data_IF_794640139629
#
_entry.id   IF_794640139629
#
_cell.length_a   1.000
_cell.length_b   1.000
_cell.length_c   1.000
_cell.angle_alpha   90.00
_cell.angle_beta   90.00
_cell.angle_gamma   90.00
#
_symmetry.space_group_name_H-M   'P 1'
#
loop_
_entity.id
_entity.type
_entity.pdbx_description
1 polymer ?
#
# COMPACT_ATOMS: atom_id res chain seq x y z
N UNK A 1 -3.04 9.91 -7.26
CA UNK A 1 -4.23 8.79 -6.72
C UNK A 1 -4.00 9.18 -4.98
N UNK A 2 -5.42 8.86 -4.42
CA UNK A 2 -5.96 8.83 -3.12
C UNK A 2 -6.43 7.47 -3.11
N UNK A 3 -6.23 6.64 -1.78
CA UNK A 3 -7.00 5.38 -1.56
C UNK A 3 -7.67 5.44 -0.40
N UNK A 4 -8.55 5.06 -0.28
CA UNK A 4 -9.29 4.64 1.13
C UNK A 4 -9.79 2.82 1.37
N UNK A 5 -9.16 2.83 2.40
CA UNK A 5 -9.46 1.41 2.44
C UNK A 5 -10.19 1.05 3.82
N UNK A 6 -11.34 -0.01 3.47
CA UNK A 6 -12.07 -0.43 4.40
C UNK A 6 -12.00 -1.99 4.79
N UNK A 7 -12.11 -2.43 6.02
CA UNK A 7 -12.27 -3.63 6.44
C UNK A 7 -13.71 -3.78 6.95
N UNK A 8 -14.75 -4.84 6.97
CA UNK A 8 -15.56 -5.32 7.28
C UNK A 8 -16.16 -6.16 6.57
N UNK A 9 -17.98 -6.01 6.74
CA UNK A 9 -18.74 -7.14 6.12
C UNK A 9 -19.01 -6.64 4.56
N UNK A 10 -18.80 -7.82 3.18
CA UNK A 10 -19.02 -7.26 2.12
C UNK A 10 -20.14 -8.47 1.74
N UNK A 11 -21.64 -7.85 1.47
CA UNK A 11 -22.72 -8.58 1.06
C UNK A 11 -22.86 -8.17 -1.00
N UNK A 12 -22.63 -9.18 -1.16
CA UNK A 12 -23.02 -9.57 -2.46
C UNK A 12 -24.72 -9.17 -3.07
N UNK A 13 -25.27 -8.12 -3.65
CA UNK A 13 -26.57 -7.92 -4.03
C UNK A 13 -26.60 -8.65 -5.50
N UNK A 14 -27.68 -9.36 -5.25
CA UNK A 14 -28.34 -9.57 -6.85
C UNK A 14 -28.41 -8.29 -7.75
N UNK A 15 -27.35 -7.40 -8.25
CA UNK A 15 -27.98 -6.52 -9.17
C UNK A 15 -28.22 -7.21 -10.59
N UNK A 16 -29.23 -6.65 -11.25
CA UNK A 16 -30.50 -6.90 -12.42
C UNK A 16 -29.27 -6.69 -13.47
N UNK A 17 -29.31 -5.65 -14.40
CA UNK A 17 -29.36 -5.92 -15.81
C UNK A 17 -27.65 -5.24 -15.84
N UNK A 18 -27.67 -4.52 -14.77
CA UNK A 18 -26.19 -3.65 -14.47
C UNK A 18 -24.42 -4.30 -13.72
N UNK A 19 -24.64 -5.51 -13.66
CA UNK A 19 -23.24 -6.37 -12.97
C UNK A 19 -24.46 -6.79 -11.33
N UNK A 20 -22.75 -7.43 -10.52
CA UNK A 20 -23.31 -7.45 -9.12
C UNK A 20 -23.00 -6.58 -8.49
N UNK A 21 -24.30 -5.73 -7.29
CA UNK A 21 -23.70 -4.60 -6.71
C UNK A 21 -23.16 -5.38 -5.46
N UNK A 22 -22.32 -4.59 -4.55
CA UNK A 22 -21.37 -4.94 -3.24
C UNK A 22 -22.17 -3.70 -2.28
N UNK A 23 -22.35 -4.26 -1.19
CA UNK A 23 -22.77 -3.36 0.52
C UNK A 23 -22.41 -4.32 1.26
N UNK A 24 -22.50 -3.58 2.76
CA UNK A 24 -21.78 -3.97 3.84
C UNK A 24 -21.16 -2.65 4.04
N UNK A 25 -20.66 -2.89 5.77
CA UNK A 25 -19.70 -2.10 6.27
C UNK A 25 -18.56 -1.65 5.86
N UNK A 26 -17.76 -2.52 5.22
CA UNK A 26 -16.19 -2.04 4.35
C UNK A 26 -16.25 -1.45 3.55
N UNK A 27 -17.80 -1.00 2.87
CA UNK A 27 -17.73 0.12 2.23
C UNK A 27 -17.75 1.73 2.09
N UNK A 28 -18.49 1.88 3.71
CA UNK A 28 -18.89 3.16 4.49
C UNK A 28 -17.28 3.45 4.97
N UNK A 29 -16.78 2.37 5.35
CA UNK A 29 -15.00 2.84 6.00
C UNK A 29 -14.60 2.63 4.81
N UNK A 30 -13.86 2.20 4.01
CA UNK A 30 -13.35 2.68 3.00
C UNK A 30 -13.50 4.37 1.87
N UNK A 31 -15.28 4.12 2.26
CA UNK A 31 -15.19 5.77 2.08
C UNK A 31 -14.90 6.52 2.98
N UNK A 32 -15.09 6.33 4.38
CA UNK A 32 -14.96 7.38 5.20
C UNK A 32 -13.55 7.41 5.53
N UNK A 33 -12.55 6.34 5.31
CA UNK A 33 -10.85 5.98 4.75
C UNK A 33 -10.64 7.59 3.75
N UNK A 34 -11.35 7.55 2.85
CA UNK A 34 -10.65 8.07 1.50
C UNK A 34 -11.18 9.76 1.91
N UNK A 35 -12.13 10.14 2.51
CA UNK A 35 -12.67 11.62 2.83
C UNK A 35 -11.36 12.10 4.15
N UNK A 36 -10.83 10.96 4.92
CA UNK A 36 -9.84 11.61 5.91
C UNK A 36 -8.53 11.75 5.20
N UNK A 37 -8.09 11.02 3.75
CA UNK A 37 -7.13 11.11 2.75
C UNK A 37 -7.20 12.58 2.54
N UNK A 38 -8.11 13.37 1.83
CA UNK A 38 -8.68 14.20 1.71
C UNK A 38 -8.15 15.57 2.05
N UNK A 39 -9.05 15.21 3.54
CA UNK A 39 -9.31 16.18 4.12
C UNK A 39 -7.57 16.67 5.13
N UNK A 40 -6.81 15.55 5.26
CA UNK A 40 -5.59 15.93 6.16
C UNK A 40 -4.00 15.06 4.89
N UNK A 41 -4.43 15.46 3.52
CA UNK A 41 -3.49 15.52 2.61
C UNK A 41 -3.13 16.95 2.09
N UNK A 42 -4.14 17.64 2.57
CA UNK A 42 -3.66 19.12 2.60
C UNK A 42 -2.65 19.49 3.50
N UNK A 43 -2.76 18.96 4.79
CA UNK A 43 -1.38 18.95 5.79
C UNK A 43 -0.47 18.61 5.59
N UNK A 44 -0.46 17.39 4.89
CA UNK A 44 0.36 16.19 4.53
C UNK A 44 0.87 15.86 3.49
N UNK A 45 1.12 16.91 2.39
CA UNK A 45 1.85 16.51 1.24
C UNK A 45 2.44 14.81 1.13
N UNK A 46 2.10 13.86 0.36
CA UNK A 46 2.61 12.72 0.39
C UNK A 46 1.60 11.32 1.14
N UNK A 47 0.59 11.91 1.86
CA UNK A 47 -0.72 11.03 2.26
C UNK A 47 -1.23 10.82 1.41
N UNK A 48 -1.65 9.55 1.06
CA UNK A 48 -2.38 9.03 -0.08
C UNK A 48 -3.27 7.92 0.24
N UNK A 49 -3.23 7.11 1.64
CA UNK A 49 -3.74 6.16 2.07
C UNK A 49 -4.07 6.15 3.20
N UNK A 50 -5.49 5.68 3.70
CA UNK A 50 -6.13 5.75 5.29
C UNK A 50 -6.86 4.72 4.85
N UNK A 51 -6.78 3.98 6.86
CA UNK A 51 -7.55 2.42 6.60
C UNK A 51 -8.89 3.22 7.66
N UNK A 52 -9.93 2.41 7.70
CA UNK A 52 -11.02 2.00 8.25
C UNK A 52 -11.07 0.89 8.73
N UNK A 53 -11.54 0.34 9.54
CA UNK A 53 -12.57 -0.55 10.24
C UNK A 53 -13.37 -0.52 11.99
N UNK A 54 -14.22 -1.64 11.89
CA UNK A 54 -14.72 -1.10 13.13
C UNK A 54 -13.65 -1.47 14.58
N UNK A 55 -12.72 -1.73 14.75
CA UNK A 55 -11.78 -1.98 15.33
C UNK A 55 -10.57 -0.92 15.35
N UNK A 56 -10.77 0.20 16.47
CA UNK A 56 -10.01 1.49 16.71
C UNK A 56 -8.48 1.29 16.61
N UNK A 57 -8.31 -0.15 17.43
CA UNK A 57 -6.80 -0.04 18.10
C UNK A 57 -6.38 -0.85 16.11
N UNK A 58 -6.64 -2.04 15.18
CA UNK A 58 -6.22 -2.11 14.30
C UNK A 58 -6.41 -1.12 13.24
N UNK A 59 -7.63 -0.09 13.28
CA UNK A 59 -7.60 1.29 12.57
C UNK A 59 -6.39 2.15 12.35
N UNK A 60 -6.07 2.66 13.87
CA UNK A 60 -4.37 3.03 14.19
C UNK A 60 -3.22 2.13 13.42
N UNK A 61 -3.33 0.73 14.14
CA UNK A 61 -1.83 0.29 13.75
C UNK A 61 -1.99 0.04 12.11
N UNK A 62 -2.75 -0.18 11.50
CA UNK A 62 -2.89 0.35 9.56
C UNK A 62 -2.47 1.17 9.61
N UNK A 63 -3.40 2.46 9.76
CA UNK A 63 -3.37 3.75 9.46
C UNK A 63 -1.85 4.23 9.79
N UNK A 64 -0.79 4.06 10.77
CA UNK A 64 0.15 4.25 10.98
C UNK A 64 0.96 3.62 9.91
N UNK A 65 0.66 2.80 9.92
CA UNK A 65 2.06 1.99 9.21
C UNK A 65 1.83 2.97 7.20
N UNK A 66 0.35 2.99 6.84
CA UNK A 66 0.32 3.40 5.63
C UNK A 66 0.56 4.70 5.61
N UNK A 67 1.03 5.68 6.67
CA UNK A 67 1.32 6.82 6.70
C UNK A 67 2.88 6.90 6.46
N UNK A 68 3.34 6.09 6.73
CA UNK A 68 5.15 5.76 7.21
C UNK A 68 5.38 4.99 5.61
N UNK A 69 4.71 4.31 5.27
CA UNK A 69 4.91 3.65 3.53
C UNK A 69 4.44 5.36 2.59
N UNK A 70 3.38 5.54 2.85
CA UNK A 70 3.47 6.80 1.92
C UNK A 70 4.27 7.56 1.55
N UNK A 71 5.17 8.13 2.95
CA UNK A 71 6.01 8.92 2.69
C UNK A 71 7.14 8.08 2.59
N UNK A 72 7.92 7.02 2.82
CA UNK A 72 9.37 6.45 2.12
C UNK A 72 8.71 6.35 0.43
N UNK A 73 7.54 6.25 -0.01
CA UNK A 73 7.28 6.33 -1.72
C UNK A 73 7.41 7.28 -1.77
N UNK A 74 6.86 8.35 -1.30
CA UNK A 74 6.92 9.83 -2.11
C UNK A 74 7.92 10.06 -1.95
N UNK A 75 9.17 9.92 -1.25
CA UNK A 75 10.78 10.08 -1.27
C UNK A 75 10.96 9.64 -2.80
N UNK A 76 10.94 8.16 -3.22
CA UNK A 76 11.44 7.52 -4.10
C UNK A 76 11.10 8.49 -5.73
N UNK A 77 12.51 8.27 -6.75
CA UNK A 77 12.51 8.76 -7.56
C UNK A 77 11.69 7.39 -8.29
N UNK A 78 11.38 8.10 -9.84
CA UNK A 78 10.64 7.35 -10.61
C UNK A 78 11.66 5.48 -11.02
N UNK A 79 12.93 5.77 -10.87
CA UNK A 79 13.90 4.22 -10.61
C UNK A 79 13.49 3.79 -9.57
N UNK A 80 13.79 4.14 -8.64
CA UNK A 80 13.40 3.98 -7.02
C UNK A 80 11.74 2.69 -7.06
N UNK A 81 11.27 3.77 -7.32
CA UNK A 81 9.95 3.12 -7.17
C UNK A 81 9.33 1.93 -8.10
N UNK A 82 9.97 1.88 -9.25
CA UNK A 82 10.11 0.36 -10.12
C UNK A 82 11.03 -0.71 -9.37
N UNK A 83 12.30 -0.41 -8.78
CA UNK A 83 13.11 -1.47 -8.05
C UNK A 83 11.60 -1.79 -7.61
N UNK A 84 11.59 -0.54 -6.05
CA UNK A 84 11.19 -1.75 -5.12
C UNK A 84 9.49 -2.50 -6.08
N UNK A 85 8.50 -1.69 -6.50
CA UNK A 85 7.65 -2.34 -7.05
C UNK A 85 8.00 -3.75 -7.46
N UNK A 86 9.17 -3.68 -8.11
CA UNK A 86 9.47 -5.33 -8.73
C UNK A 86 10.14 -6.28 -7.54
N UNK A 87 10.35 -5.71 -6.53
CA UNK A 87 11.04 -6.20 -5.55
C UNK A 87 10.50 -7.03 -4.55
N UNK A 88 9.04 -6.08 -4.30
CA UNK A 88 7.24 -6.40 -4.03
C UNK A 88 7.28 -7.30 -4.36
N UNK A 89 6.99 -7.67 -5.75
CA UNK A 89 6.50 -8.81 -6.48
C UNK A 89 7.20 -10.07 -6.61
N UNK A 90 8.57 -9.94 -5.79
CA UNK A 90 9.46 -11.27 -5.53
C UNK A 90 10.28 -11.34 -7.06
N UNK A 91 10.59 -10.29 -7.74
CA UNK A 91 11.26 -10.28 -8.74
C UNK A 91 12.86 -10.32 -8.13
N UNK A 92 13.85 -11.46 -9.46
CA UNK A 92 14.76 -11.40 -8.44
C UNK A 92 15.71 -10.04 -9.01
N UNK A 93 16.91 -9.50 -8.26
CA UNK A 93 18.14 -8.55 -8.15
C UNK A 93 18.59 -8.33 -9.86
N UNK A 94 18.63 -9.67 -10.18
CA UNK A 94 19.64 -9.63 -11.54
C UNK A 94 18.71 -8.87 -13.09
N UNK A 95 17.21 -9.79 -12.70
CA UNK A 95 16.10 -8.73 -13.66
C UNK A 95 15.65 -7.68 -13.49
N UNK A 96 15.84 -7.28 -11.96
CA UNK A 96 15.64 -5.52 -12.57
C UNK A 96 16.86 -4.65 -12.54
N UNK A 97 17.79 -5.51 -12.91
CA UNK A 97 19.01 -4.88 -13.09
C UNK A 97 19.03 -4.63 -14.49
N UNK A 98 19.07 -5.90 -15.20
CA UNK A 98 18.63 -5.87 -16.66
C UNK A 98 17.55 -5.12 -17.42
N UNK A 99 16.59 -5.01 -16.30
CA UNK A 99 14.99 -3.93 -16.88
C UNK A 99 15.45 -2.54 -16.99
N UNK A 100 16.82 -2.14 -15.57
CA UNK A 100 17.22 -1.18 -15.59
C UNK A 100 18.17 -0.32 -16.08
N UNK A 101 19.24 -1.16 -17.17
CA UNK A 101 20.18 -1.01 -17.46
C UNK A 101 21.69 -0.69 -16.54
N UNK A 102 20.99 -1.42 -14.88
CA UNK A 102 22.33 -0.78 -14.52
C UNK A 102 22.74 -2.37 -13.51
N UNK A 103 23.82 -2.19 -12.83
CA UNK A 103 24.64 -3.63 -11.90
C UNK A 103 23.60 -4.15 -10.89
N UNK A 104 23.54 -5.48 -10.74
CA UNK A 104 22.93 -6.18 -9.64
C UNK A 104 23.51 -5.31 -8.36
N UNK A 105 24.80 -4.95 -8.20
CA UNK A 105 25.06 -3.95 -6.77
C UNK A 105 24.26 -2.79 -6.56
N UNK A 106 24.73 -2.54 -7.63
CA UNK A 106 23.35 -0.33 -7.87
C UNK A 106 21.93 -0.98 -7.33
N UNK A 107 21.65 -2.20 -7.85
CA UNK A 107 20.28 -2.16 -7.41
C UNK A 107 20.01 -2.52 -6.05
N UNK A 108 21.07 -3.36 -5.41
CA UNK A 108 20.94 -3.62 -3.90
C UNK A 108 21.61 -2.71 -3.41
N UNK A 109 22.33 -1.57 -3.56
CA UNK A 109 22.49 0.00 -3.05
C UNK A 109 21.32 0.49 -3.27
N UNK A 110 20.47 0.73 -4.43
CA UNK A 110 19.23 1.51 -4.43
C UNK A 110 18.25 1.08 -3.62
N UNK A 111 17.66 0.06 -3.44
CA UNK A 111 16.77 -0.65 -2.52
C UNK A 111 17.20 -0.49 -0.92
N UNK A 112 18.34 -0.57 -0.60
CA UNK A 112 18.40 0.46 0.29
C UNK A 112 18.70 1.76 0.96
N UNK A 113 18.98 2.19 0.46
CA UNK A 113 18.91 3.71 0.11
C UNK A 113 17.59 4.46 0.18
N UNK A 114 17.24 3.87 -0.68
CA UNK A 114 15.55 4.23 -0.93
C UNK A 114 14.75 3.96 -0.05
N UNK A 115 15.07 3.25 1.57
CA UNK A 115 13.41 2.47 2.06
C UNK A 115 12.84 1.58 1.75
N UNK A 116 12.98 0.93 0.57
CA UNK A 116 12.80 -0.12 -0.02
C UNK A 116 12.94 -1.09 0.66
N UNK A 117 13.99 -1.58 1.18
CA UNK A 117 14.13 -3.19 1.80
C UNK A 117 13.20 -2.86 2.63
N UNK A 118 13.35 -1.77 4.07
CA UNK A 118 11.77 -1.64 4.91
C UNK A 118 11.00 -1.77 4.61
N UNK A 119 10.30 -1.43 3.43
CA UNK A 119 9.19 -1.75 3.25
C UNK A 119 9.07 -3.22 2.60
N UNK A 120 10.06 -3.84 2.02
CA UNK A 120 9.79 -5.17 2.00
C UNK A 120 9.82 -6.60 3.27
N UNK A 121 10.81 -5.88 4.22
CA UNK A 121 10.93 -6.28 5.43
C UNK A 121 9.38 -6.18 6.19
N UNK A 122 8.51 -5.22 5.99
CA UNK A 122 7.55 -5.59 6.72
C UNK A 122 6.49 -5.69 5.90
N UNK A 123 6.37 -5.91 4.85
CA UNK A 123 5.27 -6.89 3.72
C UNK A 123 5.61 -8.61 4.28
N UNK A 124 6.86 -8.81 4.82
CA UNK A 124 6.74 -10.17 4.84
C UNK A 124 6.70 -10.29 6.36
N UNK A 125 6.97 -9.83 6.92
CA UNK A 125 6.13 -9.77 8.83
C UNK A 125 4.76 -9.51 8.98
N UNK A 126 4.23 -8.99 7.69
CA UNK A 126 2.59 -9.26 8.04
C UNK A 126 2.31 -10.17 7.40
N UNK A 127 3.55 -11.33 6.35
CA UNK A 127 2.31 -12.46 5.17
C UNK A 127 2.90 -13.59 6.12
N UNK A 128 3.96 -13.32 7.37
CA UNK A 128 4.55 -14.41 8.06
C UNK A 128 3.36 -14.74 8.96
N UNK A 129 2.84 -13.48 9.70
CA UNK A 129 1.63 -13.81 11.01
C UNK A 129 0.56 -14.59 10.21
N UNK A 130 0.15 -14.00 8.55
CA UNK A 130 -1.05 -14.68 7.77
C UNK A 130 -1.16 -16.01 7.38
N UNK A 131 0.37 -16.91 7.86
CA UNK A 131 0.10 -18.13 7.50
C UNK A 131 0.32 -19.10 8.49
N UNK A 132 0.54 -18.30 9.64
CA UNK A 132 0.44 -19.00 10.85
C UNK A 132 -1.37 -19.63 11.53
#
# INVERSE_FOLDING_TARGET
CRFGLGAGEVRRLDGGRGGPIYDGSAWYHARGALDEVDQRGRAAPGLRTWFHSDDADETALVTSHLILRDHLIDGMSGRERRLAAGALRGEPQHRLADSEGITQSAVSQNLRRSGAAALIAAQRALGEEAGA
#
